data_IF_863240110771
#
_entry.id   IF_863240110771
#
_cell.length_a   1.000
_cell.length_b   1.000
_cell.length_c   1.000
_cell.angle_alpha   90.00
_cell.angle_beta   90.00
_cell.angle_gamma   90.00
#
_symmetry.space_group_name_H-M   'P 1'
#
loop_
_entity.id
_entity.type
_entity.pdbx_description
1 polymer ?
#
# COMPACT_ATOMS: atom_id res chain seq x y z
N UNK A 1 -2.49 -13.14 -44.97
CA UNK A 1 -1.08 -13.42 -44.37
C UNK A 1 -1.37 -12.26 -43.67
N UNK A 2 -1.95 -10.85 -44.23
CA UNK A 2 -1.72 -9.24 -43.29
C UNK A 2 -2.76 -9.63 -42.29
N UNK A 3 -4.41 -10.02 -42.81
CA UNK A 3 -5.28 -10.15 -41.56
C UNK A 3 -5.34 -10.44 -40.82
N UNK A 4 -4.78 -11.55 -40.46
CA UNK A 4 -4.05 -12.43 -39.70
C UNK A 4 -3.26 -11.61 -37.98
N UNK A 5 -2.44 -10.73 -39.11
CA UNK A 5 -1.67 -9.85 -38.16
C UNK A 5 -2.64 -8.89 -37.35
N UNK A 6 -3.46 -8.81 -38.27
CA UNK A 6 -4.37 -7.48 -37.70
C UNK A 6 -5.33 -8.03 -36.83
N UNK A 7 -5.50 -8.99 -37.12
CA UNK A 7 -6.13 -9.93 -36.30
C UNK A 7 -6.04 -10.47 -35.02
N UNK A 8 -4.86 -10.71 -34.42
CA UNK A 8 -4.10 -11.00 -33.58
C UNK A 8 -3.46 -9.80 -32.84
N UNK A 9 -3.25 -8.31 -33.59
CA UNK A 9 -3.58 -7.20 -33.14
C UNK A 9 -4.53 -6.77 -32.08
N UNK A 10 -6.11 -7.49 -32.44
CA UNK A 10 -7.40 -7.23 -32.05
C UNK A 10 -7.86 -8.26 -31.16
N UNK A 11 -7.44 -9.38 -31.11
CA UNK A 11 -7.49 -10.94 -30.38
C UNK A 11 -6.91 -11.06 -29.30
N UNK A 12 -5.23 -10.51 -28.53
CA UNK A 12 -4.61 -11.20 -27.54
C UNK A 12 -3.25 -10.02 -27.40
N UNK A 13 -3.51 -9.50 -26.53
CA UNK A 13 -2.31 -8.65 -26.07
C UNK A 13 -1.10 -9.03 -26.00
N UNK A 14 -0.58 -9.46 -27.08
CA UNK A 14 1.01 -10.36 -26.94
C UNK A 14 1.87 -9.63 -26.14
N UNK A 15 2.74 -10.02 -25.80
CA UNK A 15 4.10 -9.11 -25.67
C UNK A 15 4.60 -8.01 -26.05
N UNK A 16 4.43 -7.72 -27.83
CA UNK A 16 4.50 -6.82 -28.52
C UNK A 16 3.68 -5.35 -28.34
N UNK A 17 2.36 -5.93 -28.37
CA UNK A 17 1.38 -4.63 -28.15
C UNK A 17 1.89 -4.01 -26.54
N UNK A 18 2.14 -4.83 -25.71
CA UNK A 18 2.62 -4.03 -24.37
C UNK A 18 3.61 -2.92 -24.31
N UNK A 19 4.36 -3.78 -25.41
CA UNK A 19 5.89 -2.84 -25.68
C UNK A 19 5.94 -1.69 -26.43
N UNK A 20 4.33 -1.67 -27.42
CA UNK A 20 4.00 -0.31 -28.27
C UNK A 20 3.34 0.36 -27.61
N UNK A 21 2.45 -0.14 -26.41
CA UNK A 21 2.30 1.02 -25.96
C UNK A 21 2.93 1.36 -24.69
N UNK A 22 3.47 0.87 -24.20
CA UNK A 22 4.46 1.31 -23.21
C UNK A 22 5.51 2.14 -23.76
N UNK A 23 6.19 2.14 -25.05
CA UNK A 23 6.47 2.63 -25.78
C UNK A 23 5.94 3.76 -26.40
N UNK A 24 4.77 4.52 -26.28
CA UNK A 24 4.26 5.65 -26.41
C UNK A 24 3.67 6.08 -25.50
N UNK A 25 2.83 5.66 -24.39
CA UNK A 25 3.34 6.43 -23.29
C UNK A 25 4.77 6.89 -22.78
N UNK A 26 5.93 6.18 -23.03
CA UNK A 26 7.30 7.47 -22.96
C UNK A 26 7.48 8.28 -23.79
N UNK A 27 6.88 8.04 -24.95
CA UNK A 27 6.97 9.07 -25.78
C UNK A 27 6.22 10.02 -25.27
N UNK A 28 5.37 10.37 -24.76
CA UNK A 28 4.02 11.69 -24.50
C UNK A 28 4.66 11.66 -23.04
N UNK A 29 4.89 11.26 -22.34
CA UNK A 29 5.49 11.67 -20.72
C UNK A 29 6.81 11.62 -20.89
N UNK A 30 7.54 10.54 -21.68
CA UNK A 30 9.13 10.65 -21.35
C UNK A 30 9.75 9.95 -20.43
N UNK A 31 10.44 8.93 -20.91
CA UNK A 31 11.33 7.70 -20.10
C UNK A 31 11.69 8.25 -18.75
N UNK A 32 12.08 9.54 -18.39
CA UNK A 32 12.20 9.95 -17.02
C UNK A 32 10.94 10.43 -16.08
N UNK A 33 9.59 10.18 -16.77
CA UNK A 33 8.69 10.42 -15.97
C UNK A 33 8.50 9.45 -15.07
N UNK A 34 8.37 7.94 -15.87
CA UNK A 34 7.62 6.95 -15.12
C UNK A 34 8.53 6.38 -13.88
N UNK A 35 9.64 6.40 -13.98
CA UNK A 35 10.42 5.96 -12.28
C UNK A 35 10.62 7.07 -11.68
N UNK A 36 10.42 8.61 -11.88
CA UNK A 36 10.29 9.81 -11.05
C UNK A 36 8.63 9.98 -9.91
N UNK A 37 7.84 9.12 -10.99
CA UNK A 37 6.51 9.03 -10.28
C UNK A 37 6.59 7.52 -9.78
N UNK A 38 7.45 6.63 -10.08
CA UNK A 38 7.51 5.64 -9.33
C UNK A 38 8.01 5.55 -7.84
N UNK A 39 9.12 6.34 -8.23
CA UNK A 39 9.76 7.04 -6.50
C UNK A 39 9.28 7.80 -5.56
N UNK A 40 8.34 8.40 -6.40
CA UNK A 40 7.68 9.50 -5.46
C UNK A 40 6.34 8.41 -4.63
N UNK A 41 5.48 7.62 -5.46
CA UNK A 41 4.85 6.90 -4.71
C UNK A 41 5.56 5.88 -3.81
N UNK A 42 6.40 5.58 -4.02
CA UNK A 42 6.94 4.39 -3.09
C UNK A 42 7.52 5.41 -1.76
N UNK A 43 7.73 6.31 -1.67
CA UNK A 43 8.51 6.83 -0.62
C UNK A 43 7.02 7.55 0.36
N UNK A 44 6.16 7.77 -0.58
CA UNK A 44 4.75 8.35 0.13
C UNK A 44 3.89 6.86 0.85
N UNK A 45 4.07 5.86 0.01
CA UNK A 45 3.51 4.87 0.43
C UNK A 45 4.20 4.37 1.55
N UNK A 46 5.76 3.97 1.56
CA UNK A 46 6.18 3.69 2.68
C UNK A 46 5.90 4.74 3.76
N UNK A 47 6.24 5.88 3.53
CA UNK A 47 5.93 6.96 4.70
C UNK A 47 4.69 6.84 5.37
N UNK A 48 3.79 6.78 4.91
CA UNK A 48 1.64 6.41 5.19
C UNK A 48 1.61 5.00 5.93
N UNK A 49 2.64 3.94 5.49
CA UNK A 49 2.32 2.72 6.11
C UNK A 49 3.48 2.79 7.61
N UNK A 50 4.51 3.46 7.64
CA UNK A 50 5.43 3.81 8.92
C UNK A 50 4.84 4.33 9.85
N UNK A 51 4.15 6.29 9.38
CA UNK A 51 2.91 6.61 10.32
C UNK A 51 1.77 5.67 10.94
N UNK A 52 1.23 4.61 10.14
CA UNK A 52 0.24 3.93 10.32
C UNK A 52 0.73 2.93 11.13
N UNK A 53 1.76 2.66 11.16
CA UNK A 53 2.28 1.60 12.49
C UNK A 53 2.40 2.22 13.85
N UNK A 54 2.79 3.37 13.73
CA UNK A 54 3.21 3.85 15.05
C UNK A 54 1.75 4.69 15.57
N UNK A 55 0.88 5.10 14.63
CA UNK A 55 -0.31 4.79 15.43
C UNK A 55 -1.13 3.86 15.74
N UNK A 56 -0.78 2.53 15.31
CA UNK A 56 -2.00 1.01 15.82
C UNK A 56 -0.42 0.92 16.96
N UNK A 57 0.78 0.98 16.92
CA UNK A 57 1.62 0.62 18.42
C UNK A 57 0.93 1.53 19.66
N UNK A 58 0.69 2.86 19.52
CA UNK A 58 0.19 4.00 20.37
C UNK A 58 -1.42 3.28 20.76
N UNK A 59 -2.04 3.17 19.88
CA UNK A 59 -3.18 2.33 20.22
C UNK A 59 -3.50 1.17 21.40
N UNK A 60 -2.05 0.54 20.95
CA UNK A 60 -2.01 -1.08 21.49
C UNK A 60 -1.49 -1.07 22.91
N UNK A 61 -0.74 -0.16 23.26
CA UNK A 61 -0.22 0.09 24.41
C UNK A 61 -1.10 1.15 25.33
N UNK A 62 -1.86 1.84 24.75
CA UNK A 62 -3.17 2.24 25.52
C UNK A 62 -4.05 2.02 25.89
N UNK A 63 -4.08 0.57 24.99
CA UNK A 63 -4.81 -0.34 25.71
C UNK A 63 -4.73 -1.65 26.94
N UNK A 64 -3.15 -1.36 26.85
CA UNK A 64 -2.84 -2.33 27.83
C UNK A 64 -2.56 -1.64 28.97
N UNK A 65 -2.57 -0.29 29.55
CA UNK A 65 -2.19 0.18 30.12
C UNK A 65 -3.43 0.18 31.23
N UNK A 66 -4.54 0.52 30.19
CA UNK A 66 -6.04 0.86 31.14
C UNK A 66 -6.40 -0.85 32.10
N UNK A 67 -5.87 -1.70 31.83
CA UNK A 67 -6.25 -2.98 32.45
C UNK A 67 -5.43 -3.05 34.14
N UNK A 68 -4.30 -2.49 34.25
CA UNK A 68 -3.68 -2.92 35.65
C UNK A 68 -4.20 -1.64 36.72
N UNK A 69 -5.01 -0.61 36.49
CA UNK A 69 -5.02 0.55 37.69
C UNK A 69 -6.59 0.25 37.77
N UNK A 70 -6.97 -0.58 38.30
CA UNK A 70 -8.24 -0.84 39.15
C UNK A 70 -7.20 -1.70 40.67
N UNK A 71 -7.39 -0.50 41.90
CA UNK A 71 -7.09 -1.65 42.91
C UNK A 71 -8.22 -2.52 43.41
N UNK A 72 -8.53 -3.14 42.79
CA UNK A 72 -10.24 -4.22 43.63
C UNK A 72 -9.41 -4.44 45.77
N UNK A 73 -9.90 -3.00 46.15
CA UNK A 73 -10.05 -3.19 47.13
C UNK A 73 -11.48 -2.93 47.79
N UNK A 74 -11.89 -4.32 47.63
CA UNK A 74 -13.50 -4.33 48.13
C UNK A 74 -13.44 -5.48 49.32
N UNK A 75 -13.17 -5.12 50.52
CA UNK A 75 -13.47 -5.74 51.09
C UNK A 75 -13.22 -7.60 51.97
N UNK A 76 -12.12 -7.65 52.16
CA UNK A 76 -11.91 -8.61 52.59
C UNK A 76 -11.81 -8.19 54.31
N UNK A 77 -12.29 -6.94 54.82
CA UNK A 77 -12.42 -6.54 56.23
C UNK A 77 -13.64 -6.04 56.40
N UNK A 78 -15.29 -6.89 56.29
CA UNK A 78 -16.11 -6.77 57.32
C UNK A 78 -16.39 -8.19 57.90
N UNK A 79 -15.18 -8.24 58.90
CA UNK A 79 -15.39 -9.38 59.76
C UNK A 79 -16.10 -8.55 60.95
N UNK A 80 -17.01 -9.45 61.69
CA UNK A 80 -17.46 -9.19 62.69
C UNK A 80 -18.17 -10.36 62.83
#
# INVERSE_FOLDING_TARGET
MVAANILLFLGGLGGTEIVLIVLAILLFFGAKRIPELAKGLGRGIREFKDASKDIKQDIEVSLTEREESQPVETETRLRA
#
